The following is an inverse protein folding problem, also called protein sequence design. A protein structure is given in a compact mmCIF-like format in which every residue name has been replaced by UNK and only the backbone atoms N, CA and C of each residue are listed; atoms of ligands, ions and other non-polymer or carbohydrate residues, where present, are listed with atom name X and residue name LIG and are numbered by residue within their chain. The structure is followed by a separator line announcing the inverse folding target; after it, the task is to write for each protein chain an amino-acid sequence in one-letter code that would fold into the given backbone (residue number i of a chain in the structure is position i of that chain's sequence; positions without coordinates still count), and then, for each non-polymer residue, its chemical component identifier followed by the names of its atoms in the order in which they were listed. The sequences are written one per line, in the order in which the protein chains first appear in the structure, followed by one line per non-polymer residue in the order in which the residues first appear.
data_IF_449132772366
#
_entry.id   IF_449132772366
#
_cell.length_a   1.000
_cell.length_b   1.000
_cell.length_c   1.000
_cell.angle_alpha   90.00
_cell.angle_beta   90.00
_cell.angle_gamma   90.00
#
_symmetry.space_group_name_H-M   'P 1'
#
loop_
_entity.id
_entity.type
_entity.pdbx_description
1 polymer ?
#
# COMPACT_ATOMS: atom_id res chain seq x y z
N UNK A 1 -11.13 -9.10 28.56
CA UNK A 1 -12.05 -9.72 27.56
C UNK A 1 -11.22 -8.52 26.41
N UNK A 2 -11.12 -9.21 25.16
CA UNK A 2 -11.05 -8.69 23.91
C UNK A 2 -11.67 -8.08 23.50
N UNK A 3 -12.09 -6.91 22.77
CA UNK A 3 -13.11 -6.05 22.17
C UNK A 3 -13.87 -7.14 21.03
N UNK A 4 -14.96 -7.29 20.54
CA UNK A 4 -15.63 -8.24 19.29
C UNK A 4 -15.27 -7.70 17.87
N UNK A 5 -14.63 -6.19 17.96
CA UNK A 5 -14.17 -5.98 16.35
C UNK A 5 -12.51 -6.30 16.48
N UNK A 6 -11.84 -6.68 17.47
CA UNK A 6 -10.19 -7.30 17.29
C UNK A 6 -10.31 -8.61 17.67
N UNK A 7 -9.59 -9.15 16.53
CA UNK A 7 -8.78 -10.40 16.55
C UNK A 7 -7.25 -10.50 16.39
N UNK A 8 -6.78 -12.01 17.42
CA UNK A 8 -5.58 -11.91 17.49
C UNK A 8 -5.32 -12.76 16.69
N UNK A 9 -4.38 -12.83 15.48
CA UNK A 9 -4.15 -13.78 14.48
C UNK A 9 -2.91 -14.67 15.03
N UNK A 10 -2.96 -15.71 15.05
CA UNK A 10 -1.76 -16.26 15.36
C UNK A 10 -1.72 -18.18 14.42
N UNK A 11 -2.43 -17.70 13.69
CA UNK A 11 -2.36 -19.13 13.13
C UNK A 11 -3.15 -18.64 11.37
N UNK A 12 -2.60 -19.19 10.61
CA UNK A 12 -3.07 -18.59 8.88
C UNK A 12 -4.69 -19.42 9.13
N UNK A 13 -5.48 -17.88 9.52
CA UNK A 13 -6.80 -17.91 9.70
C UNK A 13 -7.49 -18.40 7.95
N UNK A 14 -7.12 -17.57 7.03
CA UNK A 14 -7.60 -17.08 6.02
C UNK A 14 -7.16 -17.96 4.78
N UNK A 15 -6.27 -19.02 4.76
CA UNK A 15 -5.87 -19.78 3.85
C UNK A 15 -6.90 -20.28 2.64
N UNK A 16 -8.33 -20.10 3.15
CA UNK A 16 -9.46 -20.16 1.76
C UNK A 16 -8.90 -19.19 1.27
N UNK A 17 -8.47 -17.77 1.18
CA UNK A 17 -8.63 -16.76 0.06
C UNK A 17 -7.59 -17.37 -0.83
N UNK A 18 -6.58 -18.34 -0.85
CA UNK A 18 -5.97 -18.65 -2.16
C UNK A 18 -6.18 -19.63 -2.72
N UNK A 19 -7.51 -19.90 -2.54
CA UNK A 19 -8.87 -20.73 -3.46
C UNK A 19 -8.56 -19.54 -4.69
N UNK A 20 -9.19 -18.68 -3.99
CA UNK A 20 -9.16 -17.25 -5.05
C UNK A 20 -8.31 -17.06 -5.89
N UNK A 21 -6.81 -17.29 -6.12
CA UNK A 21 -6.04 -17.49 -7.11
C UNK A 21 -6.01 -18.23 -8.31
N UNK A 22 -5.98 -17.58 -9.09
CA UNK A 22 -6.11 -17.96 -10.60
C UNK A 22 -5.02 -19.42 -10.86
N UNK A 23 -5.47 -20.94 -11.56
CA UNK A 23 -4.61 -21.75 -11.95
C UNK A 23 -3.76 -21.05 -13.09
N UNK A 24 -4.04 -20.35 -13.63
CA UNK A 24 -3.55 -19.78 -15.05
C UNK A 24 -3.25 -18.38 -14.35
N UNK A 25 -2.15 -17.73 -15.16
CA UNK A 25 -1.61 -16.70 -15.74
C UNK A 25 -3.22 -15.41 -16.13
N UNK A 26 -3.44 -14.46 -14.79
CA UNK A 26 -4.51 -13.65 -15.34
C UNK A 26 -4.36 -12.11 -14.67
N UNK A 27 -5.05 -10.80 -14.64
CA UNK A 27 -5.06 -9.99 -14.38
C UNK A 27 -3.67 -9.21 -14.40
N UNK A 28 -3.88 -8.32 -13.76
CA UNK A 28 -2.33 -6.96 -14.34
C UNK A 28 -2.16 -6.15 -13.01
N UNK A 29 -1.27 -5.91 -13.01
CA UNK A 29 -0.65 -4.67 -11.76
C UNK A 29 0.30 -3.71 -12.14
N UNK A 30 0.04 -2.51 -12.05
CA UNK A 30 1.15 -1.59 -11.97
C UNK A 30 1.61 -1.62 -10.98
N UNK A 31 3.16 -1.45 -10.98
CA UNK A 31 4.05 -1.06 -10.34
C UNK A 31 4.48 0.16 -10.03
N UNK A 32 4.50 1.17 -9.15
CA UNK A 32 4.77 2.66 -9.55
C UNK A 32 5.63 3.60 -8.78
N UNK A 33 6.60 3.99 -9.33
CA UNK A 33 7.26 5.02 -8.24
C UNK A 33 8.65 4.94 -8.96
N UNK A 34 9.63 5.18 -8.52
CA UNK A 34 10.91 6.00 -8.45
C UNK A 34 11.22 7.50 -8.87
N UNK A 35 12.57 7.76 -8.79
CA UNK A 35 12.83 9.24 -9.11
C UNK A 35 14.34 8.97 -9.85
N UNK A 36 15.41 10.08 -10.32
CA UNK A 36 16.08 10.39 -10.90
C UNK A 36 17.66 9.74 -10.46
N UNK A 37 16.97 9.75 -8.71
CA UNK A 37 18.14 9.19 -7.90
C UNK A 37 17.96 7.72 -7.47
N UNK A 38 16.96 6.99 -7.50
CA UNK A 38 16.80 5.61 -7.17
C UNK A 38 15.60 5.27 -7.69
N UNK A 39 15.26 4.23 -7.97
CA UNK A 39 14.27 3.07 -8.59
C UNK A 39 14.04 1.55 -8.69
N UNK A 40 15.34 0.74 -7.35
CA UNK A 40 15.63 -0.03 -7.48
C UNK A 40 14.67 -0.98 -6.33
N UNK A 41 14.09 -0.25 -6.01
CA UNK A 41 12.72 -1.18 -4.51
C UNK A 41 11.69 -1.40 -6.07
N UNK A 42 11.30 -0.44 -6.57
CA UNK A 42 10.50 -0.73 -7.92
C UNK A 42 10.47 -1.74 -8.58
N UNK A 43 11.72 -2.18 -9.41
CA UNK A 43 12.01 -3.03 -10.36
C UNK A 43 11.95 -4.10 -9.07
N UNK A 44 12.46 -4.34 -8.11
CA UNK A 44 12.53 -5.62 -7.38
C UNK A 44 11.56 -6.42 -6.49
N UNK A 45 10.32 -4.92 -6.89
CA UNK A 45 9.16 -5.56 -6.29
C UNK A 45 7.99 -5.89 -7.24
N UNK A 46 8.46 -5.51 -8.76
CA UNK A 46 7.99 -5.80 -9.66
C UNK A 46 8.67 -7.14 -10.13
N UNK A 47 9.49 -7.64 -9.93
CA UNK A 47 10.20 -8.95 -10.56
C UNK A 47 9.48 -9.90 -9.20
N UNK A 48 9.61 -9.56 -8.15
CA UNK A 48 9.09 -10.35 -7.41
C UNK A 48 7.78 -10.99 -7.38
N UNK A 49 6.74 -9.71 -7.51
CA UNK A 49 5.41 -10.18 -8.13
C UNK A 49 5.33 -11.31 -9.20
N UNK A 50 5.63 -11.04 -10.70
CA UNK A 50 5.90 -12.11 -11.60
C UNK A 50 6.50 -13.03 -11.37
N UNK A 51 7.51 -13.31 -10.39
CA UNK A 51 7.91 -14.77 -9.67
C UNK A 51 7.04 -15.06 -8.81
N UNK A 52 6.55 -14.96 -7.92
CA UNK A 52 5.73 -15.40 -7.21
C UNK A 52 3.96 -15.77 -7.00
N UNK A 53 3.41 -15.05 -8.41
CA UNK A 53 2.15 -14.58 -8.06
C UNK A 53 1.92 -15.56 -9.49
N UNK A 54 0.27 -15.55 -9.91
CA UNK A 54 -0.06 -16.04 -11.37
C UNK A 54 -0.16 -14.78 -11.86
N UNK A 55 0.00 -13.93 -12.21
CA UNK A 55 -0.18 -12.33 -12.38
C UNK A 55 0.21 -12.55 -14.15
N UNK A 56 -0.80 -12.14 -15.01
CA UNK A 56 0.01 -12.08 -16.48
C UNK A 56 0.67 -10.97 -16.66
N UNK A 57 0.26 -9.55 -16.47
CA UNK A 57 1.15 -8.37 -16.30
C UNK A 57 1.37 -7.82 -15.69
N UNK A 58 2.74 -7.76 -15.00
CA UNK A 58 3.33 -6.75 -14.00
C UNK A 58 3.72 -5.52 -15.16
N UNK A 59 3.29 -4.46 -14.92
CA UNK A 59 3.70 -3.42 -15.44
C UNK A 59 4.68 -2.21 -14.64
N UNK A 60 5.85 -1.89 -15.46
CA UNK A 60 6.75 -1.02 -14.02
C UNK A 60 6.37 0.18 -14.79
N UNK A 61 6.13 1.46 -13.88
CA UNK A 61 5.83 2.65 -14.18
C UNK A 61 6.90 3.57 -13.48
N UNK A 62 7.63 3.71 -14.15
CA UNK A 62 8.98 4.52 -13.77
C UNK A 62 9.06 6.21 -14.67
N UNK A 63 9.16 7.29 -13.64
CA UNK A 63 9.23 8.76 -14.04
C UNK A 63 10.36 8.87 -15.49
N UNK A 64 10.10 9.44 -16.65
CA UNK A 64 10.91 9.63 -17.58
C UNK A 64 12.30 9.99 -17.80
N UNK A 65 12.51 10.60 -17.10
CA UNK A 65 13.65 10.86 -16.10
C UNK A 65 14.92 9.62 -16.09
N UNK A 66 13.96 8.52 -15.66
CA UNK A 66 14.99 7.27 -15.99
C UNK A 66 14.93 6.30 -16.86
N UNK A 67 14.34 7.04 -18.01
CA UNK A 67 14.24 6.39 -19.54
C UNK A 67 16.01 5.53 -20.09
N UNK A 68 16.55 6.70 -19.49
CA UNK A 68 18.07 6.36 -20.55
C UNK A 68 19.34 5.66 -19.84
N UNK A 69 18.74 5.22 -18.00
CA UNK A 69 19.11 4.48 -17.44
C UNK A 69 18.48 3.03 -17.22
N UNK A 70 17.65 2.84 -17.78
CA UNK A 70 16.80 1.42 -17.58
C UNK A 70 16.99 0.97 -18.85
N UNK A 71 17.68 -0.33 -19.07
CA UNK A 71 18.05 -1.01 -20.28
C UNK A 71 16.99 -1.60 -20.84
N UNK A 72 15.51 -2.04 -20.27
CA UNK A 72 14.45 -3.12 -20.77
C UNK A 72 13.37 -1.97 -21.15
N UNK A 73 12.30 -2.57 -21.68
CA UNK A 73 10.78 -1.88 -22.07
C UNK A 73 10.20 -1.77 -20.77
N UNK A 74 10.46 -0.62 -20.16
CA UNK A 74 9.33 -0.05 -19.28
C UNK A 74 8.10 1.06 -19.72
N UNK A 75 7.39 0.95 -18.88
CA UNK A 75 6.27 2.39 -18.68
C UNK A 75 6.85 3.63 -18.29
N UNK A 76 6.99 4.62 -18.85
CA UNK A 76 7.44 5.70 -18.09
C UNK A 76 6.21 6.93 -18.84
N UNK A 77 6.02 7.91 -17.67
CA UNK A 77 5.41 9.03 -17.28
C UNK A 77 6.32 10.11 -17.28
N UNK A 78 5.70 11.21 -17.86
CA UNK A 78 6.31 12.90 -17.42
C UNK A 78 6.47 12.92 -16.29
N UNK A 79 8.06 13.55 -16.55
CA UNK A 79 8.70 14.05 -15.38
C UNK A 79 9.14 15.54 -14.95
N UNK A 80 9.01 15.71 -13.72
CA UNK A 80 9.44 16.84 -13.50
C UNK A 80 10.91 17.21 -13.65
N UNK A 81 11.46 18.78 -12.96
CA UNK A 81 13.00 18.91 -13.11
C UNK A 81 13.48 17.90 -12.06
N UNK A 82 12.69 17.94 -11.18
CA UNK A 82 13.45 16.89 -9.62
C UNK A 82 13.44 15.59 -10.19
N UNK A 83 13.12 14.89 -11.34
CA UNK A 83 13.32 13.51 -11.89
C UNK A 83 11.86 12.64 -11.36
N UNK A 84 10.76 13.46 -10.39
CA UNK A 84 10.08 12.52 -10.38
C UNK A 84 8.81 12.71 -11.48
N UNK A 85 7.52 12.50 -10.96
CA UNK A 85 6.39 12.42 -11.87
C UNK A 85 5.99 13.76 -11.75
N UNK A 86 5.27 14.10 -12.82
CA UNK A 86 4.57 15.43 -12.98
C UNK A 86 2.99 14.51 -13.17
N UNK A 87 2.34 15.65 -13.30
CA UNK A 87 0.89 15.41 -13.80
C UNK A 87 0.57 15.92 -15.13
N UNK A 88 0.23 14.82 -15.43
CA UNK A 88 -0.50 14.20 -16.83
C UNK A 88 -1.49 13.25 -17.09
N UNK A 89 -2.24 13.73 -17.89
CA UNK A 89 -3.50 12.51 -18.38
C UNK A 89 -2.36 11.02 -18.99
N UNK A 90 -1.17 11.23 -19.21
CA UNK A 90 -0.35 10.07 -19.18
C UNK A 90 -0.66 9.13 -18.03
N UNK A 91 0.26 9.96 -16.75
CA UNK A 91 -0.20 8.94 -15.34
C UNK A 91 -1.54 8.80 -14.88
N UNK A 92 -2.72 9.03 -15.64
CA UNK A 92 -3.90 8.56 -15.28
C UNK A 92 -4.00 7.43 -15.82
N UNK A 93 -3.88 7.57 -17.22
CA UNK A 93 -3.88 6.61 -17.87
C UNK A 93 -3.13 5.20 -17.28
N UNK A 94 -1.89 4.89 -17.75
CA UNK A 94 -1.23 4.28 -16.81
C UNK A 94 -1.88 3.69 -15.59
N UNK A 95 -2.35 4.50 -14.56
CA UNK A 95 -3.15 3.92 -13.04
C UNK A 95 -4.39 3.12 -13.71
N UNK A 96 -5.02 3.42 -14.94
CA UNK A 96 -6.16 2.81 -15.22
C UNK A 96 -5.90 1.74 -15.86
N UNK A 97 -5.06 1.47 -16.22
CA UNK A 97 -4.35 0.32 -17.16
C UNK A 97 -4.44 -0.93 -16.80
N UNK A 98 -4.27 -1.22 -15.56
CA UNK A 98 -4.37 -2.22 -14.88
C UNK A 98 -5.31 -2.34 -13.75
N UNK A 99 -5.61 -3.46 -13.57
CA UNK A 99 -6.73 -3.97 -12.13
C UNK A 99 -6.20 -3.89 -11.32
N UNK A 100 -4.72 -3.42 -10.75
CA UNK A 100 -4.75 -3.22 -9.50
C UNK A 100 -3.49 -1.86 -9.36
N UNK A 101 -3.37 -0.93 -8.42
CA UNK A 101 -1.95 -0.65 -8.49
C UNK A 101 -0.86 -0.59 -7.32
N UNK A 102 0.64 -0.44 -7.28
CA UNK A 102 1.05 -0.58 -6.29
C UNK A 102 2.20 0.56 -6.13
N UNK A 103 1.80 1.42 -4.93
CA UNK A 103 2.73 2.85 -5.17
C UNK A 103 4.00 2.65 -3.92
N UNK A 104 5.21 2.19 -4.76
CA UNK A 104 5.72 1.42 -3.90
C UNK A 104 7.29 2.63 -3.41
N UNK A 105 7.25 3.92 -3.81
CA UNK A 105 8.10 5.04 -3.48
C UNK A 105 9.53 5.35 -4.20
N UNK A 106 10.15 5.33 -3.38
CA UNK A 106 11.04 5.96 -3.97
C UNK A 106 11.03 7.61 -5.17
N UNK A 107 9.90 8.45 -4.70
CA UNK A 107 9.24 9.18 -5.38
C UNK A 107 9.77 10.73 -4.73
N UNK A 108 10.06 11.55 -5.03
CA UNK A 108 10.41 12.97 -4.73
C UNK A 108 9.05 13.49 -3.74
N UNK A 109 9.88 14.49 -2.83
CA UNK A 109 8.92 15.14 -1.69
C UNK A 109 8.64 16.13 -2.47
N UNK A 110 7.50 16.49 -3.42
CA UNK A 110 7.71 17.85 -3.51
C UNK A 110 5.93 17.43 -4.19
N UNK A 111 5.58 18.96 -4.10
CA UNK A 111 4.06 19.76 -4.16
C UNK A 111 2.92 18.79 -5.73
N UNK A 112 4.34 18.47 -6.61
CA UNK A 112 3.86 18.61 -8.23
C UNK A 112 3.51 17.17 -8.02
N UNK A 113 4.49 15.95 -7.63
CA UNK A 113 4.57 14.51 -7.42
C UNK A 113 3.23 14.21 -6.66
N UNK A 114 3.04 15.07 -5.70
CA UNK A 114 1.78 14.44 -4.38
C UNK A 114 0.38 14.88 -5.50
N UNK A 115 0.45 15.87 -5.99
CA UNK A 115 -0.79 16.26 -6.88
C UNK A 115 -0.55 15.09 -8.09
N UNK A 116 0.20 15.23 -8.67
CA UNK A 116 0.17 13.86 -9.59
C UNK A 116 -0.12 12.72 -9.21
N UNK A 117 -0.16 12.06 -8.34
CA UNK A 117 -0.22 10.49 -7.57
C UNK A 117 -1.78 10.67 -6.79
N UNK A 118 -1.95 11.84 -6.22
CA UNK A 118 -3.26 12.19 -5.61
C UNK A 118 -4.58 12.21 -6.97
N UNK A 119 -4.47 13.17 -8.05
CA UNK A 119 -5.12 13.02 -9.09
C UNK A 119 -5.41 11.72 -9.69
N UNK A 120 -4.08 10.85 -10.25
CA UNK A 120 -4.30 9.95 -10.56
C UNK A 120 -5.01 8.60 -9.91
N UNK A 121 -4.50 8.56 -8.67
CA UNK A 121 -5.87 7.72 -7.35
C UNK A 121 -7.25 8.21 -7.73
N UNK A 122 -7.76 9.92 -7.89
CA UNK A 122 -8.35 9.63 -7.80
C UNK A 122 -9.61 9.89 -8.99
N UNK A 123 -8.92 10.03 -10.24
CA UNK A 123 -9.93 10.08 -11.49
C UNK A 123 -9.75 8.08 -11.53
N UNK A 124 -9.43 7.19 -11.15
CA UNK A 124 -9.45 6.03 -11.41
C UNK A 124 -10.11 5.20 -10.28
N UNK A 125 -10.77 4.62 -10.43
CA UNK A 125 -11.93 3.61 -9.84
C UNK A 125 -10.93 2.24 -9.37
N UNK A 126 -9.46 2.17 -9.80
CA UNK A 126 -8.39 1.02 -9.63
C UNK A 126 -8.20 1.02 -8.06
N UNK A 127 -8.47 -0.33 -7.85
CA UNK A 127 -7.84 -0.15 -6.33
C UNK A 127 -6.37 -0.03 -6.39
N UNK A 128 -5.39 0.23 -4.89
CA UNK A 128 -4.50 0.80 -4.66
C UNK A 128 -3.96 0.36 -3.59
N UNK A 129 -2.59 0.07 -3.54
CA UNK A 129 -1.51 -0.19 -2.26
C UNK A 129 -0.85 1.16 -2.41
N UNK A 130 -0.52 1.86 -1.15
CA UNK A 130 0.84 3.28 -1.40
C UNK A 130 1.34 2.52 0.06
N UNK A 131 2.20 2.37 -0.42
CA UNK A 131 3.55 1.41 0.93
C UNK A 131 4.69 2.81 0.94
N UNK A 132 5.79 2.66 1.99
CA UNK A 132 7.25 2.94 1.88
C UNK A 132 6.87 4.84 2.32
N UNK A 133 7.59 5.26 1.57
CA UNK A 133 8.02 6.82 1.22
C UNK A 133 6.66 7.63 1.07
N UNK A 134 6.00 6.70 -0.02
CA UNK A 134 5.05 7.37 -0.75
C UNK A 134 3.97 7.51 -0.12
N UNK A 135 3.84 7.15 1.27
CA UNK A 135 2.81 7.42 2.23
C UNK A 135 3.22 8.90 2.76
N UNK A 136 4.55 9.22 3.06
CA UNK A 136 4.79 10.97 3.33
C UNK A 136 4.79 11.62 1.98
N UNK A 137 4.36 11.42 0.67
CA UNK A 137 4.56 12.38 -0.41
C UNK A 137 3.25 12.47 -0.55
N UNK A 138 1.67 11.20 0.01
CA UNK A 138 0.26 11.34 -0.22
C UNK A 138 0.08 12.29 1.29
N UNK A 139 0.80 12.24 2.06
CA UNK A 139 0.25 12.90 3.57
C UNK A 139 -0.43 14.12 3.07
N UNK A 140 -0.26 14.94 2.66
CA UNK A 140 -0.45 16.93 1.90
C UNK A 140 -1.82 16.63 1.41
N UNK A 141 -2.38 15.24 0.97
CA UNK A 141 -3.33 15.29 -0.17
C UNK A 141 -4.62 14.25 0.15
N UNK A 142 -3.86 13.92 2.05
CA UNK A 142 -4.38 12.73 2.48
C UNK A 142 -6.30 12.86 2.71
N UNK A 143 -6.61 13.60 2.73
CA UNK A 143 -7.89 14.02 2.90
C UNK A 143 -8.79 13.64 1.54
N UNK A 144 -8.57 13.94 0.60
CA UNK A 144 -9.35 13.61 -0.81
C UNK A 144 -8.98 11.83 -0.60
N UNK A 145 -8.04 11.29 -0.37
CA UNK A 145 -7.36 9.97 -0.90
C UNK A 145 -8.21 8.90 0.33
N UNK A 146 -8.27 9.41 1.20
CA UNK A 146 -8.55 8.60 2.48
C UNK A 146 -10.01 8.07 2.17
N UNK A 147 -10.86 8.79 1.80
CA UNK A 147 -12.07 8.79 1.57
C UNK A 147 -12.25 7.45 0.30
N UNK A 148 -11.14 7.27 -0.56
CA UNK A 148 -11.44 6.27 -1.52
C UNK A 148 -11.25 4.78 -1.28
N UNK A 149 -12.57 3.93 -1.37
CA UNK A 149 -12.95 2.55 -0.83
C UNK A 149 -12.04 1.64 -1.03
N UNK A 150 -11.27 1.31 -2.01
CA UNK A 150 -10.48 0.65 -2.49
C UNK A 150 -8.74 0.94 -2.26
N UNK A 151 -8.63 1.33 -1.34
CA UNK A 151 -7.26 2.01 -0.72
C UNK A 151 -6.44 1.36 0.26
N UNK A 152 -5.60 0.74 0.22
CA UNK A 152 -4.78 0.43 0.88
C UNK A 152 -3.50 1.05 1.80
N UNK A 153 -3.50 1.30 2.81
CA UNK A 153 -2.43 2.45 3.33
C UNK A 153 -0.90 1.28 4.24
N UNK A 154 -0.12 0.66 3.67
CA UNK A 154 0.83 0.53 4.37
C UNK A 154 2.12 1.51 5.19
N UNK A 155 1.68 2.38 6.46
CA UNK A 155 1.88 3.32 7.00
C UNK A 155 3.21 2.47 8.35
N UNK A 156 3.93 3.43 8.56
CA UNK A 156 4.51 3.52 9.90
C UNK A 156 3.94 4.12 11.08
N UNK A 157 4.02 3.70 12.11
CA UNK A 157 3.61 4.77 13.41
C UNK A 157 3.92 5.99 13.57
N UNK A 158 4.91 6.53 12.90
CA UNK A 158 4.95 8.35 12.86
C UNK A 158 4.83 8.59 10.95
N UNK A 159 4.48 8.14 10.23
CA UNK A 159 3.47 8.48 8.72
C UNK A 159 2.03 8.13 9.65
N UNK A 160 1.68 7.48 10.41
CA UNK A 160 0.26 7.69 10.36
C UNK A 160 0.31 8.31 11.51
N UNK A 161 0.85 8.84 12.65
CA UNK A 161 0.91 10.39 12.94
C UNK A 161 0.81 11.40 12.42
N UNK A 162 1.45 11.66 11.24
CA UNK A 162 1.78 12.48 10.41
C UNK A 162 0.20 12.53 9.52
N UNK A 163 -0.20 11.87 9.26
CA UNK A 163 -1.51 11.40 8.78
C UNK A 163 -3.16 11.97 9.58
N UNK A 164 -2.82 11.32 10.40
CA UNK A 164 -3.90 11.53 11.79
C UNK A 164 -3.76 13.18 12.01
N UNK A 165 -2.87 14.03 12.24
CA UNK A 165 -2.69 15.60 12.27
C UNK A 165 -3.06 16.18 10.99
N UNK A 166 -3.06 15.72 9.51
CA UNK A 166 -3.25 16.17 8.55
C UNK A 166 -5.01 16.22 8.53
N UNK A 167 -5.09 14.91 9.11
CA UNK A 167 -6.63 14.87 8.75
C UNK A 167 -7.64 15.64 10.14
N UNK A 168 -6.83 16.41 10.73
CA UNK A 168 -7.72 16.70 12.11
C UNK A 168 -8.26 15.91 13.06
N UNK A 169 -7.20 14.77 12.63
CA UNK A 169 -8.15 13.38 13.26
C UNK A 169 -7.97 13.62 15.28
N UNK A 170 -9.23 13.31 15.99
CA UNK A 170 -9.01 13.94 17.49
C UNK A 170 -8.63 13.14 18.34
N UNK A 171 -7.44 11.73 17.67
CA UNK A 171 -6.97 10.70 18.46
C UNK A 171 -5.49 10.87 18.06
N UNK A 172 -4.66 11.07 19.16
CA UNK A 172 -3.33 10.51 18.69
C UNK A 172 -2.70 9.72 18.75
N UNK A 173 -1.87 9.06 17.79
CA UNK A 173 -1.36 7.68 17.71
C UNK A 173 0.23 8.12 18.92
N UNK A 174 0.76 7.87 19.62
CA UNK A 174 2.01 7.43 20.31
C UNK A 174 2.54 6.00 20.38
N UNK A 175 4.00 6.39 20.05
CA UNK A 175 5.02 4.93 19.76
C UNK A 175 4.72 4.45 21.19
N UNK A 176 4.78 5.12 22.40
CA UNK A 176 5.06 4.88 23.67
C UNK A 176 3.52 4.14 24.33
N UNK A 177 2.27 4.18 23.45
CA UNK A 177 1.09 3.65 24.01
C UNK A 177 1.34 2.16 23.65
N UNK A 178 0.26 1.56 25.08
CA UNK A 178 0.11 0.22 24.63
C UNK A 178 -0.66 -0.38 23.84
N UNK A 179 -0.42 -1.67 23.15
CA UNK A 179 -1.55 -1.99 22.08
C UNK A 179 -2.75 -2.13 22.45
N UNK A 180 -3.51 -1.85 22.93
CA UNK A 180 -5.47 -1.79 23.19
C UNK A 180 -5.84 -0.12 22.53
N UNK A 181 -4.77 0.64 23.26
CA UNK A 181 -5.38 1.85 23.05
C UNK A 181 -5.34 2.71 21.45
N UNK A 182 -4.07 1.67 21.07
CA UNK A 182 -3.95 1.78 19.77
C UNK A 182 -4.71 1.12 18.45
N UNK A 183 -5.24 0.03 19.26
CA UNK A 183 -6.48 -1.13 18.33
C UNK A 183 -7.51 0.21 18.23
N UNK A 184 -8.06 0.97 19.75
CA UNK A 184 -9.75 1.30 19.66
C UNK A 184 -9.20 2.59 18.74
N UNK A 185 -8.14 3.51 19.05
CA UNK A 185 -8.17 4.54 17.53
C UNK A 185 -8.02 4.05 16.31
N UNK A 186 -7.53 2.96 16.03
CA UNK A 186 -7.79 2.60 14.60
C UNK A 186 -8.87 1.46 13.96
N UNK A 187 -9.59 1.05 15.15
CA UNK A 187 -10.60 0.51 15.20
C UNK A 187 -11.83 2.02 14.91
N UNK A 188 -11.97 2.63 15.88
CA UNK A 188 -12.43 4.27 15.33
C UNK A 188 -12.68 4.86 14.28
N UNK A 189 -10.97 4.87 13.59
CA UNK A 189 -10.41 5.67 12.55
C UNK A 189 -11.27 4.71 11.48
N UNK A 190 -11.20 3.65 11.55
CA UNK A 190 -11.63 2.58 10.01
C UNK A 190 -13.24 2.63 9.90
N UNK A 191 -13.54 2.83 11.12
CA UNK A 191 -15.01 3.55 11.34
C UNK A 191 -15.33 4.59 10.00
N UNK A 192 -14.68 6.08 10.41
CA UNK A 192 -14.83 6.79 9.89
C UNK A 192 -14.22 6.80 8.52
N UNK A 193 -13.41 6.16 8.12
CA UNK A 193 -12.30 6.56 6.49
C UNK A 193 -12.73 5.01 6.03
N UNK A 194 -13.20 4.83 5.10
CA UNK A 194 -13.24 3.32 4.02
C UNK A 194 -11.78 2.53 3.96
N UNK A 195 -10.44 3.56 3.84
CA UNK A 195 -9.19 2.55 3.65
C UNK A 195 -8.91 1.90 4.37
N UNK A 196 -8.35 0.80 3.88
CA UNK A 196 -7.60 -0.20 4.69
C UNK A 196 -6.28 0.50 5.67
N UNK A 197 -6.03 0.83 6.78
CA UNK A 197 -4.57 0.59 7.27
C UNK A 197 -3.96 -0.64 7.56
N UNK A 198 -2.54 -0.47 7.23
CA UNK A 198 -2.15 -1.60 8.14
C UNK A 198 -0.45 -0.92 8.61
N UNK A 199 -0.35 -1.29 9.74
CA UNK A 199 0.86 -0.33 10.19
C UNK A 199 1.63 -1.77 11.66
N UNK A 200 2.93 -1.48 11.82
CA UNK A 200 3.05 -2.26 12.85
C UNK A 200 3.68 -1.60 14.46
N UNK A 201 3.28 -2.09 15.71
CA UNK A 201 3.94 -1.40 16.79
C UNK A 201 3.82 -2.46 17.43
N UNK A 202 4.49 -2.18 18.62
CA UNK A 202 5.19 -3.55 19.94
C UNK A 202 5.08 -4.90 19.28
N UNK A 203 6.08 -5.30 18.22
CA UNK A 203 5.80 -6.30 17.33
C UNK A 203 4.54 -6.98 16.90
N UNK A 204 3.32 -6.32 16.92
CA UNK A 204 2.35 -6.73 16.08
C UNK A 204 2.07 -5.94 14.75
N UNK A 205 1.98 -6.69 13.88
CA UNK A 205 1.27 -5.80 12.63
C UNK A 205 -0.14 -6.17 13.32
N UNK A 206 -0.41 -5.11 12.70
CA UNK A 206 -1.88 -4.43 13.08
C UNK A 206 -2.79 -4.25 11.27
N UNK A 207 -3.65 -4.67 11.29
CA UNK A 207 -4.57 -4.06 10.15
C UNK A 207 -6.08 -3.74 10.72
N UNK A 208 -6.42 -2.89 9.94
CA UNK A 208 -7.92 -1.97 10.22
C UNK A 208 -8.20 -1.95 8.90
N UNK A 209 -9.84 -2.07 8.85
CA UNK A 209 -10.76 -1.76 8.09
C UNK A 209 -12.02 -2.06 8.06
N UNK A 210 -12.89 -1.13 7.88
CA UNK A 210 -14.54 -1.04 7.96
C UNK A 210 -15.21 -1.36 9.78
N UNK A 211 -13.95 -1.00 10.36
CA UNK A 211 -14.07 -1.03 11.75
C UNK A 211 -14.05 -2.60 12.52
N UNK A 212 -13.03 -3.23 11.78
CA UNK A 212 -12.54 -4.43 12.59
C UNK A 212 -10.91 -4.34 11.94
N UNK A 213 -10.36 -5.04 13.37
CA UNK A 213 -9.15 -4.94 13.23
C UNK A 213 -8.17 -6.06 13.41
N UNK A 214 -7.20 -6.78 12.71
CA UNK A 214 -6.44 -8.07 12.76
C UNK A 214 -5.16 -7.53 13.81
N UNK A 215 -4.52 -8.17 14.76
CA UNK A 215 -3.07 -8.34 14.69
C UNK A 215 -2.44 -9.69 14.50
N UNK A 216 -1.81 -9.23 13.73
CA UNK A 216 -0.56 -11.06 14.04
C UNK A 216 1.17 -10.61 14.41
N UNK A 217 0.90 -11.43 15.45
CA UNK A 217 2.50 -11.04 16.34
C UNK A 217 3.83 -11.28 15.11
N UNK A 218 4.72 -10.38 15.21
CA UNK A 218 6.04 -10.58 14.06
C UNK A 218 6.58 -11.58 14.28
N UNK A 219 6.65 -12.49 15.06
CA UNK A 219 7.36 -13.66 15.33
C UNK A 219 6.69 -14.92 15.09
N UNK A 220 5.00 -14.37 14.37
CA UNK A 220 4.32 -15.73 13.11
C UNK A 220 4.50 -15.39 11.77
N UNK A 221 5.50 -14.38 11.36
CA UNK A 221 5.76 -14.23 10.21
C UNK A 221 6.91 -14.16 9.65
N UNK A 222 7.32 -14.10 8.81
CA UNK A 222 8.55 -14.03 7.92
C UNK A 222 9.42 -13.06 7.98
N UNK A 223 8.40 -11.52 8.47
CA UNK A 223 9.19 -10.30 8.47
C UNK A 223 9.90 -10.13 10.30
N UNK A 224 10.54 -9.23 9.89
CA UNK A 224 11.50 -8.33 10.72
C UNK A 224 10.67 -7.10 10.80
N UNK A 225 11.00 -6.47 11.75
CA UNK A 225 10.90 -5.12 12.17
C UNK A 225 11.26 -3.96 10.80
N UNK A 226 12.64 -4.61 9.80
CA UNK A 226 12.90 -3.41 9.08
C UNK A 226 12.20 -3.98 7.49
N UNK A 227 11.81 -5.38 7.81
CA UNK A 227 11.67 -6.25 6.27
C UNK A 227 10.02 -5.70 6.29
N UNK A 228 9.41 -5.58 7.19
CA UNK A 228 7.86 -5.21 7.21
C UNK A 228 7.55 -4.02 6.16
N UNK A 229 8.89 -3.15 6.18
CA UNK A 229 8.17 -2.17 5.46
C UNK A 229 8.95 -2.33 3.53
N UNK A 230 9.73 -3.37 3.82
CA UNK A 230 10.06 -3.93 2.02
C UNK A 230 8.93 -3.87 1.26
N UNK A 231 9.25 -4.03 -0.38
CA UNK A 231 7.91 -4.10 -1.00
C UNK A 231 7.48 -5.58 -1.39
N UNK A 232 8.14 -6.07 -0.53
CA UNK A 232 7.84 -7.59 -0.72
C UNK A 232 6.37 -7.61 0.22
N UNK A 233 6.29 -7.02 1.26
CA UNK A 233 4.94 -7.06 2.23
C UNK A 233 4.12 -6.45 1.33
N UNK A 234 3.66 -5.18 0.50
CA UNK A 234 2.80 -4.48 -0.44
C UNK A 234 2.92 -5.26 -1.74
N UNK A 235 3.79 -6.24 -2.21
CA UNK A 235 3.63 -7.10 -3.27
C UNK A 235 2.50 -8.05 -2.87
N UNK A 236 2.91 -8.82 -1.73
CA UNK A 236 2.15 -9.90 -0.92
C UNK A 236 0.29 -9.16 -1.13
N UNK A 237 0.67 -7.75 -0.16
CA UNK A 237 -0.88 -7.47 -0.04
C UNK A 237 -1.79 -7.37 -1.11
N UNK A 238 -1.06 -6.09 -2.39
CA UNK A 238 -1.81 -6.23 -3.57
C UNK A 238 -2.27 -7.58 -4.08
N UNK A 239 -1.54 -8.70 -4.04
CA UNK A 239 -1.58 -9.87 -4.91
C UNK A 239 -2.67 -10.41 -4.20
N UNK A 240 -3.02 -10.62 -2.91
CA UNK A 240 -3.85 -11.07 -1.97
C UNK A 240 -5.36 -9.87 -2.39
N UNK A 241 -5.05 -8.72 -2.38
CA UNK A 241 -6.36 -7.75 -2.40
C UNK A 241 -7.07 -7.82 -3.79
N UNK A 242 -6.09 -8.19 -4.83
CA UNK A 242 -5.96 -8.41 -6.05
C UNK A 242 -7.38 -9.60 -6.68
N UNK A 243 -7.15 -10.36 -5.58
CA UNK A 243 -8.30 -11.60 -6.31
C UNK A 243 -9.39 -11.99 -4.81
N UNK A 244 -9.27 -11.20 -4.01
CA UNK A 244 -10.44 -10.79 -2.80
C UNK A 244 -10.68 -9.73 -2.57
N UNK A 245 -11.03 -8.48 -3.51
CA UNK A 245 -11.04 -7.18 -3.57
C UNK A 245 -12.68 -6.66 -2.44
N UNK A 246 -13.45 -7.64 -1.91
CA UNK A 246 -14.54 -7.46 -1.41
C UNK A 246 -14.00 -8.47 0.53
N UNK A 247 -12.99 -8.55 0.55
CA UNK A 247 -12.26 -8.79 2.03
C UNK A 247 -10.82 -8.30 2.19
N UNK A 248 -10.93 -6.82 2.24
CA UNK A 248 -9.87 -6.19 2.31
C UNK A 248 -8.81 -6.39 3.74
N UNK A 249 -9.45 -7.01 4.78
CA UNK A 249 -8.99 -6.79 6.28
C UNK A 249 -8.83 -8.05 6.41
N UNK A 250 -9.37 -9.26 5.52
CA UNK A 250 -8.57 -10.84 5.62
C UNK A 250 -7.85 -11.36 4.48
N UNK A 251 -7.69 -10.14 3.56
CA UNK A 251 -6.55 -10.67 2.10
C UNK A 251 -5.25 -9.93 2.99
N UNK A 252 -5.43 -8.55 3.43
CA UNK A 252 -4.40 -7.92 3.89
C UNK A 252 -3.38 -8.78 4.98
N UNK A 253 -4.29 -9.39 6.05
CA UNK A 253 -4.01 -10.14 6.89
C UNK A 253 -3.38 -11.59 6.95
N UNK A 254 -3.72 -11.96 5.35
CA UNK A 254 -3.43 -13.22 5.14
C UNK A 254 -2.09 -13.01 4.16
N UNK A 255 -1.86 -11.75 3.41
CA UNK A 255 -0.53 -11.82 2.84
C UNK A 255 0.94 -11.35 3.47
N UNK A 256 0.34 -11.05 5.36
CA UNK A 256 1.46 -10.75 6.35
C UNK A 256 2.01 -12.66 6.91
N UNK A 257 1.08 -13.24 6.47
CA UNK A 257 1.39 -14.81 6.84
C UNK A 257 1.79 -16.01 5.96
N UNK A 258 2.36 -15.35 5.09
CA UNK A 258 2.87 -15.97 3.29
C UNK A 258 4.21 -16.51 3.95
#
# INVERSE_FOLDING_TARGET
MLPNYYQKQEKPLFKDLEWNFPERKSNSISVIGGNAQNFSTVIKTAEYLTSTFPIQTVKTVLPESLRKKVPFPLDFAPSTNSGSFDKTSMLDTLFSATDYNLIIGDLSKNSITSTAIEHAINSSSTPAVIARDSVDVIASAISDLIEHPNLTIIASMPQLQKLFRTLYYPKMLLLSQPLLPVIETLHKFSLSYPATILTLHQDQIIVASSGKITSTPLEKTSYSPITVWSGTLAANVTAYNLWNPNRPLEATTAAILK
#
